data_IF_907310044699
#
_entry.id   IF_907310044699
#
_cell.length_a   1.000
_cell.length_b   1.000
_cell.length_c   1.000
_cell.angle_alpha   90.00
_cell.angle_beta   90.00
_cell.angle_gamma   90.00
#
_symmetry.space_group_name_H-M   'P 1'
#
loop_
_entity.id
_entity.type
_entity.pdbx_description
1 polymer ?
#
# COMPACT_ATOMS: atom_id res chain seq x y z
N UNK A 1 -3.70 -22.32 -6.90
CA UNK A 1 -2.66 -21.23 -6.80
C UNK A 1 -3.17 -19.89 -6.92
N UNK A 2 -3.05 -19.25 -6.19
CA UNK A 2 -3.55 -18.04 -5.68
C UNK A 2 -2.75 -17.00 -6.16
N UNK A 3 -3.36 -15.74 -6.95
CA UNK A 3 -2.08 -14.47 -7.20
C UNK A 3 -3.16 -13.02 -6.56
N UNK A 4 -2.20 -12.24 -6.28
CA UNK A 4 -2.70 -10.98 -5.42
C UNK A 4 -1.86 -9.90 -6.03
N UNK A 5 -2.24 -9.14 -6.59
CA UNK A 5 -1.90 -7.73 -7.15
C UNK A 5 -1.80 -6.26 -5.91
N UNK A 6 -0.58 -5.95 -5.78
CA UNK A 6 -1.03 -5.21 -4.35
C UNK A 6 -0.35 -3.70 -5.20
N UNK A 7 -0.70 -2.93 -4.60
CA UNK A 7 -0.32 -1.49 -5.67
C UNK A 7 -0.30 -0.56 -4.55
N UNK A 8 0.57 0.35 -4.86
CA UNK A 8 0.70 1.50 -3.70
C UNK A 8 0.04 2.84 -4.96
N UNK A 9 -1.09 3.73 -4.06
CA UNK A 9 -1.55 4.86 -5.20
C UNK A 9 -0.91 5.52 -5.33
N UNK A 10 -1.66 6.52 -6.87
CA UNK A 10 -0.86 7.06 -7.60
C UNK A 10 -0.39 8.55 -6.90
N UNK A 11 -0.07 9.52 -7.75
CA UNK A 11 0.80 10.71 -7.44
C UNK A 11 -0.67 11.35 -6.55
N UNK A 12 0.06 12.04 -5.30
CA UNK A 12 -1.42 12.76 -4.56
C UNK A 12 -1.27 14.08 -4.89
N UNK A 13 -2.01 14.82 -4.50
CA UNK A 13 -1.86 16.25 -5.08
C UNK A 13 -1.12 16.78 -3.55
N UNK A 14 -0.44 17.66 -4.27
CA UNK A 14 0.55 18.29 -2.76
C UNK A 14 -0.19 19.24 -1.98
N UNK A 15 -0.42 19.05 -0.85
CA UNK A 15 -1.54 19.72 0.41
C UNK A 15 0.02 21.39 0.35
N UNK A 16 -0.20 22.19 0.03
CA UNK A 16 0.02 23.81 1.09
C UNK A 16 -0.90 23.78 2.11
N UNK A 17 -0.18 23.87 3.19
CA UNK A 17 -1.18 24.42 4.48
C UNK A 17 -1.98 24.87 4.24
N UNK A 18 -3.65 24.50 4.08
CA UNK A 18 -4.65 25.14 4.47
C UNK A 18 -4.95 25.42 5.91
N UNK A 19 -4.98 26.20 6.22
CA UNK A 19 -5.96 26.22 7.76
C UNK A 19 -7.19 25.52 7.80
N UNK A 20 -6.80 24.19 8.54
CA UNK A 20 -7.88 23.64 8.34
C UNK A 20 -8.31 22.73 9.81
N UNK A 21 -9.63 23.11 9.77
CA UNK A 21 -10.12 22.77 11.22
C UNK A 21 -10.11 20.84 11.21
N UNK A 22 -9.72 19.93 10.60
CA UNK A 22 -9.32 18.65 10.24
C UNK A 22 -7.87 18.42 11.32
N UNK A 23 -8.16 17.03 11.78
CA UNK A 23 -6.84 16.47 12.19
C UNK A 23 -5.80 16.13 11.47
N UNK A 24 -4.49 16.11 11.35
CA UNK A 24 -3.86 15.52 10.30
C UNK A 24 -4.07 14.21 10.19
N UNK A 25 -4.28 13.45 10.75
CA UNK A 25 -4.54 12.28 10.03
C UNK A 25 -6.15 12.39 9.30
N UNK A 26 -6.66 13.14 9.22
CA UNK A 26 -7.87 13.14 8.90
C UNK A 26 -7.57 14.11 7.01
N UNK A 27 -7.09 15.00 7.54
CA UNK A 27 -6.33 15.53 6.40
C UNK A 27 -5.42 15.00 5.29
N UNK A 28 -4.76 13.69 5.97
CA UNK A 28 -4.10 13.12 5.08
C UNK A 28 -4.97 11.73 3.96
N UNK A 29 -5.97 11.53 5.19
CA UNK A 29 -7.41 10.71 4.65
C UNK A 29 -7.48 11.22 3.44
N UNK A 30 -8.24 12.71 3.89
CA UNK A 30 -8.63 13.27 2.58
C UNK A 30 -8.15 13.83 1.43
N UNK A 31 -6.38 13.22 1.13
CA UNK A 31 -6.04 14.14 -0.06
C UNK A 31 -6.34 13.48 -1.00
N UNK A 32 -6.61 14.06 -2.00
CA UNK A 32 -7.12 13.34 -3.72
C UNK A 32 -5.82 13.15 -4.55
N UNK A 33 -5.77 12.81 -5.87
CA UNK A 33 -4.68 12.62 -6.81
C UNK A 33 -4.71 14.31 -7.44
N UNK A 34 -2.91 14.29 -7.98
CA UNK A 34 -3.08 14.97 -8.75
C UNK A 34 -3.57 15.56 -10.14
N UNK A 35 -3.34 16.09 -10.84
CA UNK A 35 -3.85 16.02 -12.80
C UNK A 35 -2.40 14.82 -12.95
N UNK A 36 -1.46 15.22 -12.67
CA UNK A 36 -0.50 14.33 -13.12
C UNK A 36 -0.82 12.71 -12.70
N UNK A 37 -1.10 12.67 -11.45
CA UNK A 37 -1.69 11.41 -10.65
C UNK A 37 -2.58 10.16 -11.28
N UNK A 38 -4.03 11.22 -11.68
CA UNK A 38 -5.06 10.67 -12.42
C UNK A 38 -4.23 10.61 -14.08
N UNK A 39 -3.55 10.95 -14.64
CA UNK A 39 -2.73 10.33 -16.12
C UNK A 39 -1.70 9.44 -15.50
N UNK A 40 -0.99 9.34 -14.50
CA UNK A 40 0.09 8.33 -14.28
C UNK A 40 -0.85 6.85 -13.84
N UNK A 41 -2.07 6.52 -13.39
CA UNK A 41 -3.01 5.52 -13.27
C UNK A 41 -3.68 5.31 -14.38
N UNK A 42 -3.66 6.11 -15.04
CA UNK A 42 -4.55 5.76 -16.44
C UNK A 42 -3.42 4.83 -17.20
N UNK A 43 -2.37 5.49 -17.64
CA UNK A 43 -1.69 5.07 -18.41
C UNK A 43 -0.81 3.75 -17.55
N UNK A 44 -0.91 3.64 -16.08
CA UNK A 44 -0.49 2.06 -15.66
C UNK A 44 -1.70 0.97 -15.96
N UNK A 45 -3.20 1.75 -15.81
CA UNK A 45 -4.12 0.45 -16.09
C UNK A 45 -4.23 0.02 -17.75
N UNK A 46 -3.61 0.93 -19.15
CA UNK A 46 -3.21 -0.11 -20.24
C UNK A 46 -2.10 -1.47 -20.03
N UNK A 47 -1.60 -1.28 -18.76
CA UNK A 47 -0.38 -2.34 -19.05
C UNK A 47 -1.93 -3.96 -18.76
N UNK A 48 -1.37 -4.58 -19.73
CA UNK A 48 -2.05 -5.79 -20.23
C UNK A 48 -2.37 -6.82 -18.99
N UNK A 49 -1.13 -7.13 -17.93
CA UNK A 49 -0.91 -7.55 -16.63
C UNK A 49 -2.05 -7.21 -15.97
N UNK A 50 -2.48 -5.76 -15.94
CA UNK A 50 -2.74 -4.77 -14.45
C UNK A 50 -4.10 -4.41 -15.40
N UNK A 51 -5.38 -5.22 -16.42
CA UNK A 51 -6.32 -5.30 -16.78
C UNK A 51 -7.18 -6.96 -16.25
N UNK A 52 -8.62 -6.51 -16.19
CA UNK A 52 -9.46 -7.57 -15.81
C UNK A 52 -9.55 -8.50 -14.86
N UNK A 53 -9.27 -7.60 -13.49
CA UNK A 53 -9.14 -7.70 -12.39
C UNK A 53 -10.74 -8.30 -11.73
N UNK A 54 -10.97 -9.38 -11.15
CA UNK A 54 -12.08 -10.02 -10.82
C UNK A 54 -12.99 -9.21 -9.50
N UNK A 55 -11.69 -8.40 -8.26
CA UNK A 55 -12.15 -7.63 -7.91
C UNK A 55 -11.41 -7.23 -7.40
N UNK A 56 -11.39 -5.69 -7.20
CA UNK A 56 -10.56 -4.46 -6.53
C UNK A 56 -10.96 -4.11 -5.43
N UNK A 57 -10.30 -3.87 -4.37
CA UNK A 57 -10.03 -3.53 -3.25
C UNK A 57 -8.95 -1.81 -3.31
N UNK A 58 -9.57 -1.29 -2.37
CA UNK A 58 -8.65 -0.36 -1.71
C UNK A 58 -8.62 -0.14 0.00
N UNK A 59 -7.69 0.72 0.18
CA UNK A 59 -7.70 1.68 1.96
C UNK A 59 -9.06 2.55 1.09
N UNK A 60 -9.04 3.23 2.61
CA UNK A 60 -10.38 4.27 2.60
C UNK A 60 -9.54 5.51 2.39
N UNK A 61 -8.66 5.68 1.54
CA UNK A 61 -8.05 6.67 1.42
C UNK A 61 -8.03 7.39 0.01
N UNK A 62 -8.84 8.84 0.17
CA UNK A 62 -9.31 8.71 -1.31
C UNK A 62 -8.43 8.91 -2.40
N UNK A 63 -6.80 9.32 -2.16
CA UNK A 63 -6.10 8.74 -3.31
C UNK A 63 -5.88 7.54 -3.87
N UNK A 64 -6.33 6.18 -3.24
CA UNK A 64 -6.20 4.79 -3.17
C UNK A 64 -7.13 4.82 -3.98
N UNK A 65 -8.69 5.17 -3.35
CA UNK A 65 -10.02 4.71 -4.34
C UNK A 65 -10.20 5.27 -5.59
N UNK A 66 -9.48 7.13 -5.64
CA UNK A 66 -9.12 7.03 -7.02
C UNK A 66 -8.47 6.75 -7.77
N UNK A 67 -7.09 6.22 -7.36
CA UNK A 67 -6.47 5.38 -8.47
C UNK A 67 -6.78 3.81 -8.33
N UNK A 68 -7.59 2.96 -7.80
CA UNK A 68 -8.21 2.06 -7.78
C UNK A 68 -9.18 1.94 -8.86
N UNK A 69 -9.78 2.92 -9.08
CA UNK A 69 -10.72 3.32 -10.08
C UNK A 69 -10.66 3.12 -11.36
N UNK A 70 -9.48 3.35 -11.72
CA UNK A 70 -8.95 2.56 -12.99
C UNK A 70 -8.57 1.50 -13.48
N UNK A 71 -8.47 0.64 -12.56
CA UNK A 71 -8.51 -0.58 -12.53
C UNK A 71 -9.90 -1.72 -12.67
N UNK A 72 -10.90 -1.01 -12.50
CA UNK A 72 -12.11 -1.96 -12.49
C UNK A 72 -13.37 -0.60 -13.29
N UNK A 73 -14.04 -1.69 -13.79
CA UNK A 73 -15.64 -0.69 -13.98
C UNK A 73 -16.71 -1.65 -13.24
N UNK A 74 -16.32 -2.16 -11.92
CA UNK A 74 -17.38 -2.85 -11.04
C UNK A 74 -17.06 -1.90 -9.95
N UNK A 75 -17.57 -2.07 -8.58
CA UNK A 75 -17.47 -1.55 -7.49
C UNK A 75 -15.61 -1.76 -6.99
N UNK A 76 -15.53 -0.46 -6.40
CA UNK A 76 -14.09 -0.64 -5.54
C UNK A 76 -14.57 -1.19 -4.15
N UNK A 77 -14.22 -2.17 -3.59
CA UNK A 77 -14.50 -2.46 -2.28
C UNK A 77 -13.28 -2.46 -1.61
N UNK A 78 -13.97 -1.20 -0.34
CA UNK A 78 -13.19 -0.54 0.23
C UNK A 78 -12.55 -1.49 1.93
N UNK A 79 -11.44 -1.35 2.29
CA UNK A 79 -10.98 -1.74 3.64
C UNK A 79 -9.81 -1.22 4.44
N UNK A 80 -10.45 -0.66 5.42
CA UNK A 80 -9.84 0.55 5.86
C UNK A 80 -8.38 -0.01 6.40
N UNK A 81 -8.14 -1.43 6.77
CA UNK A 81 -6.80 -2.24 7.27
C UNK A 81 -5.44 -1.68 6.27
N UNK A 82 -6.06 -1.66 5.03
CA UNK A 82 -4.89 -1.35 3.85
C UNK A 82 -4.99 0.47 3.68
N UNK A 83 -5.14 1.21 5.00
CA UNK A 83 -4.68 2.29 4.76
C UNK A 83 -3.05 2.27 5.18
N UNK A 84 -2.62 3.83 4.78
CA UNK A 84 -1.02 4.36 5.47
C UNK A 84 -0.84 3.95 6.94
N UNK A 85 0.15 4.01 7.79
CA UNK A 85 0.33 4.21 8.88
C UNK A 85 -0.44 5.59 9.49
N UNK A 86 -0.82 5.24 10.79
CA UNK A 86 -0.94 6.40 11.65
C UNK A 86 0.38 6.91 12.20
N UNK A 87 -0.20 8.55 11.87
CA UNK A 87 1.10 8.98 12.59
C UNK A 87 1.34 9.53 14.16
N UNK A 88 -0.32 9.91 14.40
CA UNK A 88 -0.12 9.62 15.71
C UNK A 88 0.02 11.20 16.59
N UNK A 89 0.27 12.42 15.42
CA UNK A 89 0.61 13.48 15.38
C UNK A 89 -0.39 14.86 15.57
N UNK A 90 -0.58 15.97 16.14
CA UNK A 90 -1.41 16.91 15.27
C UNK A 90 -0.95 17.78 14.76
N UNK A 91 0.40 18.01 14.11
CA UNK A 91 0.80 18.39 13.46
C UNK A 91 2.41 18.14 12.72
N UNK A 92 2.61 18.21 11.35
CA UNK A 92 3.62 17.99 10.57
C UNK A 92 5.00 18.19 11.44
N UNK A 93 5.42 19.57 11.77
CA UNK A 93 6.48 19.82 12.62
C UNK A 93 6.65 19.01 14.13
N UNK A 94 5.82 18.25 14.52
CA UNK A 94 5.54 17.20 16.00
C UNK A 94 6.12 16.21 15.07
N UNK A 95 6.75 15.72 13.69
CA UNK A 95 7.42 14.20 13.36
C UNK A 95 8.68 14.16 13.96
N UNK A 96 8.83 13.17 14.73
CA UNK A 96 10.20 12.85 14.80
C UNK A 96 11.17 13.10 13.99
N UNK A 97 12.33 13.30 14.00
CA UNK A 97 13.35 13.48 13.45
C UNK A 97 13.55 11.69 12.89
N UNK A 98 13.94 11.66 11.40
CA UNK A 98 13.99 10.66 10.81
C UNK A 98 13.34 9.48 11.21
N UNK A 99 11.98 10.05 11.54
CA UNK A 99 10.78 8.94 11.78
C UNK A 99 10.43 7.51 10.99
N UNK A 100 10.46 8.01 9.55
CA UNK A 100 10.51 6.45 8.89
C UNK A 100 11.59 5.57 8.71
N UNK A 101 12.82 6.04 9.07
CA UNK A 101 13.94 5.08 9.28
C UNK A 101 14.02 4.48 10.51
N UNK A 102 14.13 5.31 11.44
CA UNK A 102 13.79 5.08 13.11
C UNK A 102 12.99 3.56 12.75
N UNK A 103 11.48 3.50 12.36
CA UNK A 103 10.69 2.92 12.33
C UNK A 103 11.32 1.64 11.43
N UNK A 104 11.96 1.46 10.53
CA UNK A 104 12.53 0.45 10.06
C UNK A 104 13.70 0.15 10.62
N UNK A 105 14.08 0.49 11.62
CA UNK A 105 15.23 -0.02 12.75
C UNK A 105 15.01 -0.71 13.68
N UNK A 106 13.82 -0.05 14.40
CA UNK A 106 12.70 -1.19 15.05
C UNK A 106 11.24 -0.76 14.47
N UNK A 107 10.87 -1.98 14.34
CA UNK A 107 9.32 -1.92 14.29
C UNK A 107 8.47 -1.88 14.88
N UNK A 108 8.88 -1.72 16.02
CA UNK A 108 7.82 -1.43 17.77
C UNK A 108 8.12 0.38 17.40
N UNK A 109 8.90 0.86 16.84
CA UNK A 109 8.70 2.26 16.93
C UNK A 109 7.79 3.08 16.59
N UNK A 110 7.02 4.14 17.38
CA UNK A 110 6.13 4.22 16.99
C UNK A 110 5.87 5.89 17.71
N UNK A 111 5.23 7.25 17.40
CA UNK A 111 4.13 7.76 18.01
C UNK A 111 3.30 7.28 19.12
N UNK A 112 3.34 8.29 20.40
CA UNK A 112 2.25 7.92 21.70
C UNK A 112 0.83 7.34 21.00
N UNK A 113 -0.21 7.98 20.07
CA UNK A 113 -1.20 7.62 19.42
C UNK A 113 -0.88 7.21 17.98
N UNK A 114 -0.01 6.74 17.52
CA UNK A 114 0.51 6.61 16.05
C UNK A 114 0.53 4.84 15.77
N UNK A 115 0.69 4.68 15.05
CA UNK A 115 0.89 3.34 14.73
C UNK A 115 2.77 2.79 14.12
N UNK A 116 2.78 1.73 14.70
CA UNK A 116 4.41 1.26 14.70
C UNK A 116 4.14 0.01 13.04
N UNK A 117 5.36 0.04 12.60
CA UNK A 117 5.26 -0.96 11.51
C UNK A 117 4.75 -2.51 11.72
N UNK A 118 4.78 -3.13 12.98
CA UNK A 118 3.91 -4.11 13.37
C UNK A 118 3.04 -4.11 13.38
N UNK A 119 2.46 -3.06 13.96
CA UNK A 119 0.52 -3.05 14.09
C UNK A 119 0.19 -2.91 12.83
N UNK A 120 0.82 -2.20 11.65
CA UNK A 120 0.21 -2.11 10.31
C UNK A 120 0.40 -3.41 9.72
N UNK A 121 1.43 -4.12 9.79
CA UNK A 121 1.80 -5.91 9.56
C UNK A 121 0.76 -6.57 9.64
N UNK A 122 0.29 -6.22 11.12
CA UNK A 122 -0.71 -7.31 11.63
C UNK A 122 -2.35 -6.63 10.96
N UNK A 123 -2.61 -5.68 10.95
CA UNK A 123 -3.77 -5.24 10.44
C UNK A 123 -4.13 -5.60 8.99
N UNK A 124 -2.58 -5.49 7.93
CA UNK A 124 -3.30 -5.65 6.89
C UNK A 124 -2.63 -7.34 6.41
N UNK A 125 -1.85 -8.18 7.55
CA UNK A 125 -1.91 -9.30 7.24
C UNK A 125 -3.10 -10.30 7.27
N UNK A 126 -3.80 -9.69 8.34
CA UNK A 126 -5.41 -10.22 8.81
C UNK A 126 -6.01 -10.18 7.79
N UNK A 127 -6.31 -9.22 6.82
CA UNK A 127 -7.45 -8.47 5.56
C UNK A 127 -7.12 -9.77 4.43
N UNK A 128 -5.16 -9.55 4.11
CA UNK A 128 -4.88 -10.59 3.36
C UNK A 128 -5.04 -12.05 3.70
N UNK A 129 -5.47 -12.38 4.53
CA UNK A 129 -5.59 -13.70 5.15
C UNK A 129 -6.79 -14.07 4.98
N UNK A 130 -8.08 -12.82 5.05
CA UNK A 130 -9.87 -13.09 4.85
C UNK A 130 -9.70 -13.54 3.49
N UNK A 131 -9.11 -12.63 2.91
CA UNK A 131 -9.02 -12.54 1.43
C UNK A 131 -8.84 -13.51 0.76
N UNK A 132 -7.74 -14.31 0.71
CA UNK A 132 -7.18 -15.77 0.54
C UNK A 132 -8.19 -16.58 0.78
N UNK A 133 -8.58 -16.95 1.57
CA UNK A 133 -9.79 -17.94 2.26
C UNK A 133 -10.96 -17.76 1.77
N UNK A 134 -11.59 -16.77 1.20
CA UNK A 134 -12.58 -15.91 0.55
C UNK A 134 -13.07 -16.22 -0.49
N UNK A 135 -11.39 -15.98 -1.48
CA UNK A 135 -11.50 -16.13 -2.72
C UNK A 135 -10.37 -16.67 -3.16
N UNK A 136 -11.11 -18.08 -4.03
CA UNK A 136 -10.29 -18.89 -4.91
C UNK A 136 -10.33 -18.52 -6.38
N UNK A 137 -9.17 -18.37 -7.42
CA UNK A 137 -9.40 -18.56 -8.62
C UNK A 137 -9.60 -17.16 -8.67
N UNK A 138 -9.52 -16.23 -8.08
CA UNK A 138 -9.79 -14.66 -8.67
C UNK A 138 -8.43 -13.99 -8.98
N UNK A 139 -8.60 -12.96 -9.89
CA UNK A 139 -7.49 -11.83 -9.89
C UNK A 139 -7.71 -10.49 -9.30
N UNK A 140 -6.93 -10.51 -8.29
CA UNK A 140 -7.82 -9.63 -7.26
C UNK A 140 -6.63 -8.24 -6.99
N UNK A 141 -6.50 -7.39 -7.02
CA UNK A 141 -5.98 -5.94 -6.96
C UNK A 141 -6.51 -5.56 -5.65
N UNK A 142 -5.24 -4.46 -4.90
CA UNK A 142 -5.46 -4.20 -3.40
C UNK A 142 -4.83 -2.96 -3.93
N UNK A 143 -5.17 -1.50 -3.99
CA UNK A 143 -4.37 -0.28 -3.70
C UNK A 143 -4.58 -0.02 -2.29
N UNK A 144 -3.00 0.55 -1.90
CA UNK A 144 -2.67 0.75 -0.63
C UNK A 144 -1.69 1.93 -0.64
N UNK A 145 -0.44 1.72 0.02
CA UNK A 145 0.48 2.74 0.55
C UNK A 145 1.54 2.18 0.80
N UNK A 146 3.17 2.64 0.22
CA UNK A 146 4.30 2.27 0.25
C UNK A 146 4.38 2.36 1.71
N UNK A 147 4.45 2.72 2.81
CA UNK A 147 5.17 2.03 4.20
C UNK A 147 4.24 1.07 4.39
N UNK A 148 3.03 1.02 4.16
CA UNK A 148 2.14 -0.10 4.72
C UNK A 148 2.34 -1.36 3.73
N UNK A 149 2.42 -1.49 2.76
CA UNK A 149 3.41 -2.57 1.49
C UNK A 149 4.23 -2.75 1.96
N UNK A 150 5.33 -2.09 2.42
CA UNK A 150 6.48 -2.44 2.75
C UNK A 150 6.68 -2.83 4.14
N UNK A 151 5.70 -2.65 5.46
CA UNK A 151 5.70 -3.44 6.34
C UNK A 151 4.73 -4.95 6.40
N UNK A 152 3.86 -4.64 5.23
CA UNK A 152 3.38 -6.54 4.62
C UNK A 152 4.26 -7.30 4.32
N UNK A 153 5.49 -6.49 3.18
CA UNK A 153 6.39 -7.54 2.81
C UNK A 153 7.42 -7.83 3.87
N UNK A 154 7.58 -7.39 5.09
CA UNK A 154 8.42 -7.46 6.23
C UNK A 154 8.01 -9.06 6.39
N UNK A 155 6.73 -9.35 6.52
CA UNK A 155 6.18 -10.98 6.79
C UNK A 155 7.35 -12.19 6.11
N UNK A 156 7.72 -12.06 4.82
CA UNK A 156 8.44 -12.87 3.74
C UNK A 156 9.53 -12.54 3.37
N UNK A 157 9.79 -10.98 3.17
CA UNK A 157 11.33 -10.35 2.18
C UNK A 157 11.93 -9.68 4.12
N UNK A 158 13.10 -9.34 2.91
CA UNK A 158 14.23 -8.67 4.15
C UNK A 158 13.57 -7.02 3.13
N UNK A 159 13.59 -6.18 4.39
CA UNK A 159 13.02 -5.37 3.58
C UNK A 159 13.76 -3.39 4.36
N UNK A 160 13.79 -2.50 3.65
CA UNK A 160 14.50 -1.80 4.10
C UNK A 160 13.91 -0.22 4.02
N UNK A 161 14.46 0.88 5.05
CA UNK A 161 14.23 2.25 4.53
C UNK A 161 14.07 2.72 3.12
N UNK A 162 16.09 2.22 2.78
CA UNK A 162 16.05 3.00 1.86
C UNK A 162 17.08 1.29 1.42
N UNK A 163 16.82 0.86 0.11
CA UNK A 163 17.69 0.19 -0.44
C UNK A 163 16.57 -1.38 -0.97
N UNK A 164 17.55 -2.30 -1.63
CA UNK A 164 16.75 -3.51 -2.06
C UNK A 164 15.62 -4.08 -0.95
N UNK A 165 14.67 -4.48 -2.01
CA UNK A 165 14.02 -5.83 -0.82
C UNK A 165 14.17 -7.48 -1.35
N UNK A 166 14.58 -8.38 -0.63
CA UNK A 166 14.92 -9.05 -1.08
C UNK A 166 13.68 -10.58 -0.53
N UNK A 167 13.18 -11.43 -1.45
CA UNK A 167 12.43 -12.56 -1.33
C UNK A 167 13.34 -14.05 -1.47
N UNK A 168 13.67 -14.64 -0.47
CA UNK A 168 14.21 -16.21 -0.37
C UNK A 168 15.56 -16.06 -1.04
N UNK A 169 16.17 -14.29 0.01
CA UNK A 169 17.72 -13.96 -1.16
C UNK A 169 18.16 -13.26 -2.31
N UNK A 170 16.50 -13.32 -2.83
CA UNK A 170 16.70 -12.50 -4.81
C UNK A 170 16.22 -11.40 -4.47
N UNK A 171 16.94 -10.15 -5.23
CA UNK A 171 16.51 -9.05 -5.19
C UNK A 171 15.06 -8.75 -6.27
N UNK A 172 13.78 -8.25 -5.79
CA UNK A 172 12.52 -8.13 -6.29
C UNK A 172 12.66 -6.52 -6.67
N UNK A 173 13.01 -5.96 -6.27
CA UNK A 173 12.67 -4.40 -5.75
C UNK A 173 13.82 -3.73 -5.25
N UNK A 174 13.96 -2.54 -6.16
CA UNK A 174 14.90 -1.69 -5.76
C UNK A 174 14.74 -0.63 -5.02
N UNK A 175 13.61 -0.66 -4.01
CA UNK A 175 13.33 -0.17 -3.11
C UNK A 175 12.36 1.27 -3.67
N UNK A 176 12.85 1.75 -4.86
CA UNK A 176 12.48 3.11 -5.25
C UNK A 176 10.63 2.86 -5.26
N UNK A 177 9.75 3.64 -4.38
CA UNK A 177 8.40 3.76 -4.49
C UNK A 177 7.66 4.42 -5.51
N UNK A 178 7.60 3.90 -6.75
CA UNK A 178 7.33 4.80 -7.87
C UNK A 178 5.75 4.95 -7.96
N UNK A 179 5.15 5.93 -8.00
CA UNK A 179 3.59 5.76 -8.02
C UNK A 179 3.01 4.86 -9.03
N UNK A 180 1.63 3.84 -8.46
CA UNK A 180 1.44 2.87 -9.13
C UNK A 180 2.73 1.59 -9.67
N UNK A 181 3.50 1.74 -8.29
CA UNK A 181 4.18 0.75 -8.06
C UNK A 181 3.23 -0.73 -8.15
N UNK A 182 3.85 -1.60 -8.50
CA UNK A 182 2.88 -2.94 -8.29
C UNK A 182 3.56 -4.40 -8.39
N UNK A 183 3.04 -4.89 -7.31
CA UNK A 183 3.58 -6.34 -7.09
C UNK A 183 2.48 -7.74 -7.15
N UNK A 184 2.74 -8.68 -8.25
CA UNK A 184 2.08 -9.47 -8.00
C UNK A 184 2.90 -10.91 -6.75
N UNK A 185 1.77 -11.13 -5.66
CA UNK A 185 1.96 -12.06 -5.16
C UNK A 185 1.66 -13.50 -5.39
N UNK A 186 2.28 -14.54 -5.60
CA UNK A 186 1.91 -15.51 -5.93
C UNK A 186 1.86 -16.69 -4.59
N UNK A 187 0.51 -16.84 -4.14
CA UNK A 187 0.26 -18.43 -3.35
C UNK A 187 -0.31 -19.57 -3.62
N UNK A 188 0.40 -20.76 -2.87
CA UNK A 188 -0.10 -22.11 -3.17
C UNK A 188 -1.26 -22.15 -2.52
N UNK A 189 -2.04 -23.32 -2.32
CA UNK A 189 -3.28 -23.81 -1.95
C UNK A 189 -3.27 -23.91 -0.52
N UNK A 190 -2.08 -23.42 0.47
CA UNK A 190 -2.15 -23.52 1.84
C UNK A 190 -1.94 -22.15 2.17
N UNK A 191 -2.02 -20.84 1.12
CA UNK A 191 -1.83 -19.58 1.21
C UNK A 191 -0.22 -19.59 1.78
N UNK A 192 0.87 -20.18 1.10
CA UNK A 192 2.17 -19.35 1.34
C UNK A 192 2.35 -19.07 0.18
N UNK A 193 2.86 -18.02 0.83
CA UNK A 193 3.60 -17.17 -0.56
C UNK A 193 5.03 -18.11 -1.30
N UNK A 194 5.36 -17.82 -2.55
CA UNK A 194 5.72 -18.77 -2.94
C UNK A 194 6.37 -18.04 -4.43
N UNK A 195 6.12 -16.83 -4.64
CA UNK A 195 6.73 -15.59 -5.92
C UNK A 195 6.54 -14.91 -5.25
N UNK A 196 7.06 -13.28 -5.19
CA UNK A 196 6.74 -11.96 -5.84
C UNK A 196 7.43 -11.50 -7.32
N UNK A 197 6.52 -11.04 -7.68
CA UNK A 197 6.95 -10.35 -9.32
C UNK A 197 6.52 -8.58 -9.10
N UNK A 198 7.93 -8.01 -9.60
CA UNK A 198 7.33 -6.48 -9.68
C UNK A 198 7.04 -6.84 -10.78
N UNK A 199 6.07 -5.74 -11.22
CA UNK A 199 5.14 -5.45 -12.45
C UNK A 199 5.41 -4.22 -13.11
N UNK A 200 6.29 -4.12 -13.68
CA UNK A 200 7.02 -2.71 -14.52
C UNK A 200 5.82 -2.19 -15.73
#
# INVERSE_FOLDING_TARGET
>A
MKSIYVMRHSEPLKYNSIENSDSLQLQNEKIILSENGENIAKEKSKNAELQNFDIVFSSSYVRAISTAKYFTNDKVNIIESFGERKFGIDKWEDMPENFGEKQFIDFNYKTPNGESLNEVLERELKSLNKILNEYSDKKILIVGHSTALAALFSKWCEVHYTGEYKFKGETFFDGIWNFCETFKLDFDDDNILINIINIK
#
